data_IF_910779616350
#
_entry.id   IF_910779616350
#
_cell.length_a   1.000
_cell.length_b   1.000
_cell.length_c   1.000
_cell.angle_alpha   90.00
_cell.angle_beta   90.00
_cell.angle_gamma   90.00
#
_symmetry.space_group_name_H-M   'P 1'
#
loop_
_entity.id
_entity.type
_entity.pdbx_description
1 polymer ?
#
# COMPACT_ATOMS: atom_id res chain seq x y z
N UNK A 1 -1.63 7.97 9.11
CA UNK A 1 -2.32 7.96 8.25
C UNK A 1 -0.92 8.25 7.52
N UNK A 2 -0.06 7.95 6.57
CA UNK A 2 1.18 9.23 5.71
C UNK A 2 0.22 9.71 4.59
N UNK A 3 0.85 11.03 4.58
CA UNK A 3 0.28 12.13 3.69
C UNK A 3 0.77 12.08 2.27
N UNK A 4 0.19 12.62 1.49
CA UNK A 4 0.50 12.55 -0.46
C UNK A 4 1.46 13.19 -0.59
N UNK A 5 1.88 14.36 0.67
CA UNK A 5 2.74 15.17 0.71
C UNK A 5 4.10 14.81 0.94
N UNK A 6 4.39 13.81 2.17
CA UNK A 6 5.56 13.12 2.27
C UNK A 6 6.45 12.26 0.93
N UNK A 7 7.85 12.39 0.82
CA UNK A 7 8.28 11.50 0.03
C UNK A 7 7.49 10.41 -0.06
N UNK A 8 7.22 9.65 -1.67
CA UNK A 8 6.43 8.29 -1.75
C UNK A 8 6.34 8.10 -3.27
N UNK A 9 6.81 6.66 -3.67
CA UNK A 9 6.10 5.95 -5.01
C UNK A 9 4.84 5.93 -5.04
N UNK A 10 4.65 6.58 -6.50
CA UNK A 10 3.01 6.17 -6.51
C UNK A 10 3.38 4.64 -7.63
N UNK A 11 2.95 3.48 -6.98
CA UNK A 11 2.53 2.24 -7.67
C UNK A 11 1.67 2.12 -8.61
N UNK A 12 0.26 3.18 -8.50
CA UNK A 12 -0.65 2.95 -9.19
C UNK A 12 -1.76 3.94 -8.84
N UNK A 13 -2.84 3.57 -10.03
CA UNK A 13 -3.52 4.83 -9.15
C UNK A 13 -4.66 4.21 -10.10
N UNK A 14 -5.78 4.51 -9.67
CA UNK A 14 -7.04 3.98 -10.23
C UNK A 14 -8.71 4.57 -10.39
N UNK A 15 -9.00 5.39 -11.53
CA UNK A 15 -9.95 5.98 -11.07
C UNK A 15 -11.23 5.24 -11.25
N UNK A 16 -12.37 5.97 -9.72
CA UNK A 16 -13.36 5.02 -9.60
C UNK A 16 -14.33 5.48 -10.67
N UNK A 17 -15.72 4.45 -10.99
CA UNK A 17 -16.60 4.73 -11.68
C UNK A 17 -17.28 5.59 -10.44
N UNK A 18 -18.40 6.25 -11.39
CA UNK A 18 -19.24 7.11 -10.92
C UNK A 18 -19.95 6.41 -10.59
N UNK A 19 -20.68 6.65 -8.79
CA UNK A 19 -21.66 6.29 -8.37
C UNK A 19 -21.34 4.76 -7.43
N UNK A 20 -19.88 4.26 -7.81
CA UNK A 20 -19.08 3.91 -6.53
C UNK A 20 -19.63 3.92 -5.29
N UNK A 21 -20.13 2.96 -4.22
CA UNK A 21 -20.06 3.65 -2.95
C UNK A 21 -18.58 3.06 -2.06
N UNK A 22 -18.13 4.15 -1.77
CA UNK A 22 -16.99 4.57 -1.15
C UNK A 22 -16.99 3.93 0.08
N UNK A 23 -17.57 3.61 0.82
CA UNK A 23 -17.47 2.39 2.19
C UNK A 23 -17.22 0.99 2.04
N UNK A 24 -18.31 0.52 1.33
CA UNK A 24 -18.41 -1.13 0.44
C UNK A 24 -17.11 -1.08 -0.47
N UNK A 25 -16.53 -0.48 -0.96
CA UNK A 25 -15.09 -0.47 -1.80
C UNK A 25 -13.94 -0.69 -0.37
N UNK A 26 -13.93 0.34 0.06
CA UNK A 26 -12.72 0.79 1.09
C UNK A 26 -12.86 -0.50 1.84
N UNK A 27 -14.34 -0.87 2.47
CA UNK A 27 -13.94 -2.00 3.33
C UNK A 27 -13.38 -3.61 2.35
N UNK A 28 -14.01 -3.54 0.75
CA UNK A 28 -13.41 -4.92 0.30
C UNK A 28 -11.79 -4.88 -0.13
N UNK A 29 -11.57 -3.46 -0.32
CA UNK A 29 -10.15 -3.73 -0.26
C UNK A 29 -9.30 -3.70 0.86
N UNK A 30 -9.43 -3.41 1.94
CA UNK A 30 -8.82 -3.86 2.99
C UNK A 30 -9.21 -5.45 3.69
N UNK A 31 -10.25 -6.16 2.95
CA UNK A 31 -10.34 -7.01 3.45
C UNK A 31 -9.07 -7.99 2.19
N UNK A 32 -9.65 -7.88 1.28
CA UNK A 32 -8.02 -8.24 -0.13
C UNK A 32 -6.79 -7.80 0.84
N UNK A 33 -6.31 -6.79 1.59
CA UNK A 33 -4.99 -6.77 1.83
C UNK A 33 -5.25 -7.87 3.19
N UNK A 34 -5.87 -7.96 3.95
CA UNK A 34 -6.06 -8.69 4.87
C UNK A 34 -5.61 -10.40 4.97
N UNK A 35 -6.22 -10.81 4.24
CA UNK A 35 -6.50 -12.30 3.17
C UNK A 35 -4.76 -12.48 2.52
N UNK A 36 -4.32 -11.83 2.23
CA UNK A 36 -3.10 -11.68 1.98
C UNK A 36 -2.00 -11.97 3.25
N UNK A 37 -2.43 -12.08 4.42
CA UNK A 37 -1.31 -11.91 5.73
C UNK A 37 -2.31 -13.50 6.46
N UNK A 38 -3.64 -13.84 6.08
CA UNK A 38 -4.33 -14.47 6.69
C UNK A 38 -5.13 -15.88 6.46
N UNK A 39 -5.42 -15.82 5.06
CA UNK A 39 -6.11 -16.95 4.49
C UNK A 39 -5.52 -17.87 3.65
N UNK A 40 -5.01 -19.10 3.86
CA UNK A 40 -4.92 -20.09 3.29
C UNK A 40 -4.67 -20.43 1.62
N UNK A 41 -3.93 -19.30 0.93
CA UNK A 41 -2.85 -19.30 0.14
C UNK A 41 -1.68 -19.01 0.44
N UNK A 42 -1.05 -19.01 1.52
CA UNK A 42 0.31 -18.61 1.98
C UNK A 42 0.83 -17.86 1.10
N UNK A 43 0.70 -16.48 0.61
CA UNK A 43 1.48 -15.77 -0.57
C UNK A 43 2.72 -15.61 0.08
N UNK A 44 3.47 -16.23 -0.65
CA UNK A 44 4.99 -16.58 0.30
C UNK A 44 5.81 -15.34 0.14
N UNK A 45 5.40 -13.99 1.18
CA UNK A 45 6.11 -13.20 1.68
C UNK A 45 7.56 -13.49 2.03
N UNK A 46 8.73 -12.54 1.80
CA UNK A 46 10.00 -13.01 1.86
C UNK A 46 9.82 -12.14 3.30
N UNK A 47 8.74 -11.01 4.00
CA UNK A 47 8.46 -9.96 5.41
C UNK A 47 7.29 -10.31 5.55
N UNK A 48 7.20 -10.96 7.08
CA UNK A 48 5.97 -10.85 7.87
C UNK A 48 4.63 -9.61 7.22
N UNK A 49 3.55 -9.51 7.42
CA UNK A 49 2.54 -8.39 6.87
C UNK A 49 1.91 -8.03 8.08
N UNK A 50 1.89 -6.44 7.98
CA UNK A 50 0.92 -6.03 9.06
C UNK A 50 0.05 -5.58 8.12
N UNK A 51 -1.75 -5.88 8.59
CA UNK A 51 -2.26 -4.87 7.83
C UNK A 51 -3.45 -3.91 8.83
N UNK A 52 -3.28 -2.48 8.24
CA UNK A 52 -4.28 -1.74 9.34
C UNK A 52 -5.06 -1.28 8.44
N UNK A 53 -6.48 -1.04 9.15
CA UNK A 53 -7.73 -0.07 8.16
C UNK A 53 -7.44 0.86 8.63
N UNK A 54 -7.90 2.08 7.48
CA UNK A 54 -7.68 3.38 7.61
C UNK A 54 -9.11 3.70 7.19
N UNK A 55 -9.17 5.04 7.58
CA UNK A 55 -10.43 5.71 7.19
C UNK A 55 -11.17 5.74 5.90
N UNK A 56 -9.99 6.10 4.58
CA UNK A 56 -10.42 6.32 3.83
C UNK A 56 -9.50 5.18 2.71
N UNK A 57 -9.02 3.87 2.98
CA UNK A 57 -8.54 3.08 2.62
C UNK A 57 -7.79 1.61 3.73
N UNK A 58 -6.59 1.46 3.31
CA UNK A 58 -5.55 0.37 4.56
C UNK A 58 -4.07 0.65 4.08
N UNK A 59 -3.63 0.14 5.15
CA UNK A 59 -2.12 0.07 5.06
C UNK A 59 -1.15 -1.06 4.98
N UNK A 60 -0.76 -1.41 4.20
CA UNK A 60 0.31 -3.03 4.38
C UNK A 60 1.50 -2.38 4.72
N UNK A 61 2.21 -3.24 5.63
CA UNK A 61 3.74 -2.61 6.52
C UNK A 61 4.46 -3.98 6.22
N UNK A 62 5.38 -3.72 5.28
CA UNK A 62 6.50 -5.29 5.12
C UNK A 62 7.04 -5.17 6.83
N UNK A 63 6.99 -5.99 7.58
CA UNK A 63 8.01 -6.41 9.07
C UNK A 63 9.35 -6.73 8.95
N UNK A 64 9.97 -6.14 9.34
CA UNK A 64 11.24 -6.29 9.37
C UNK A 64 11.83 -5.86 11.17
N UNK A 65 12.69 -7.53 11.06
CA UNK A 65 13.76 -7.47 13.19
C UNK A 65 14.22 -6.38 13.11
N UNK A 66 14.22 -5.31 13.81
CA UNK A 66 15.25 -4.29 14.21
C UNK A 66 16.00 -4.95 15.08
N UNK A 67 17.68 -5.22 14.86
CA UNK A 67 18.56 -5.16 15.41
C UNK A 67 18.67 -6.38 16.49
N UNK A 68 19.61 -6.40 17.08
CA UNK A 68 19.37 -7.14 18.40
C UNK A 68 18.57 -7.34 19.59
N UNK A 69 18.35 -5.63 19.53
CA UNK A 69 17.46 -5.45 20.72
C UNK A 69 15.95 -6.08 20.88
N UNK A 70 15.75 -6.83 19.31
CA UNK A 70 14.02 -7.62 19.60
C UNK A 70 13.11 -6.53 19.03
N UNK A 71 11.88 -7.11 18.45
CA UNK A 71 11.06 -5.91 17.95
C UNK A 71 11.14 -5.81 16.34
N UNK A 72 9.66 -5.58 15.68
CA UNK A 72 9.48 -5.52 14.53
C UNK A 72 9.34 -3.81 14.39
N UNK A 73 9.90 -3.69 12.90
CA UNK A 73 9.25 -2.21 12.58
C UNK A 73 9.34 -2.80 10.85
N UNK A 74 7.99 -1.65 10.10
CA UNK A 74 8.33 -1.68 8.66
C UNK A 74 9.57 -1.39 8.22
N UNK A 75 9.75 -2.15 7.06
CA UNK A 75 11.08 -2.06 6.29
C UNK A 75 10.55 -1.28 4.72
N UNK A 76 9.25 -0.89 4.66
CA UNK A 76 8.33 -0.37 3.91
C UNK A 76 6.69 -0.54 3.89
N UNK A 77 5.66 0.38 3.88
CA UNK A 77 4.41 0.64 3.36
C UNK A 77 4.02 1.25 2.70
N UNK A 78 3.03 -0.29 2.01
CA UNK A 78 1.76 0.15 0.65
C UNK A 78 0.82 0.76 1.43
N UNK A 79 0.07 1.98 1.06
CA UNK A 79 -0.64 2.67 1.28
C UNK A 79 -1.62 2.25 -0.07
N UNK A 80 -3.15 2.17 0.03
CA UNK A 80 -4.08 2.06 -1.17
C UNK A 80 -4.89 3.39 -0.18
N UNK A 81 -5.55 4.46 -0.81
CA UNK A 81 -6.38 5.47 -0.06
C UNK A 81 -7.09 5.97 -1.63
N UNK A 82 -8.84 6.56 -0.88
CA UNK A 82 -9.39 6.83 -2.08
C UNK A 82 -9.35 8.79 -1.72
N UNK A 83 -9.02 9.54 -2.85
CA UNK A 83 -9.10 10.94 -2.36
C UNK A 83 -9.83 11.33 -3.49
N UNK A 84 -10.97 12.42 -3.07
CA UNK A 84 -11.43 13.28 -4.32
C UNK A 84 -10.60 14.23 -4.86
N UNK A 85 -10.43 13.96 -6.46
CA UNK A 85 -9.23 15.01 -7.48
C UNK A 85 -10.79 16.16 -7.85
N UNK A 86 -9.99 17.21 -7.44
CA UNK A 86 -11.12 18.65 -8.53
C UNK A 86 -10.56 18.48 -9.80
N UNK A 87 -11.16 17.87 -10.97
CA UNK A 87 -11.16 18.18 -12.26
C UNK A 87 -11.66 19.12 -12.97
N UNK A 88 -11.67 19.44 -14.54
CA UNK A 88 -11.84 20.68 -14.70
C UNK A 88 -13.63 19.99 -15.65
N UNK A 89 -13.95 18.51 -15.24
CA UNK A 89 -15.79 18.10 -15.68
C UNK A 89 -15.95 18.22 -14.10
N UNK A 90 -15.66 18.54 -13.03
CA UNK A 90 -15.96 17.42 -12.05
C UNK A 90 -15.55 16.85 -10.81
N UNK A 91 -15.71 17.06 -9.44
CA UNK A 91 -15.06 15.59 -8.49
C UNK A 91 -15.26 14.64 -8.63
N UNK A 92 -14.21 13.91 -8.31
CA UNK A 92 -14.21 12.22 -9.20
C UNK A 92 -12.89 12.00 -7.85
N UNK A 93 -13.87 10.58 -7.47
CA UNK A 93 -12.67 10.19 -6.66
C UNK A 93 -11.61 8.68 -7.26
N UNK A 94 -10.84 8.83 -6.53
CA UNK A 94 -9.63 8.30 -7.40
C UNK A 94 -8.75 7.39 -6.27
N UNK A 95 -8.86 5.86 -6.47
CA UNK A 95 -8.54 5.50 -5.13
C UNK A 95 -6.46 5.33 -5.95
N UNK A 96 -5.42 6.08 -4.97
CA UNK A 96 -3.93 5.90 -5.12
C UNK A 96 -3.29 4.88 -4.00
N UNK A 97 -2.22 4.08 -4.48
CA UNK A 97 -1.44 3.26 -4.24
C UNK A 97 -0.26 3.75 -4.40
N UNK A 98 0.59 3.82 -2.88
CA UNK A 98 1.51 4.91 -2.72
C UNK A 98 2.28 3.97 -2.17
N UNK A 99 4.10 3.89 -2.06
CA UNK A 99 4.79 3.05 -1.11
C UNK A 99 5.23 4.29 -0.67
N UNK A 100 6.08 4.03 0.83
CA UNK A 100 6.50 4.95 1.76
C UNK A 100 7.72 4.24 2.51
N UNK A 101 8.68 4.94 2.79
CA UNK A 101 9.73 4.18 3.28
C UNK A 101 9.64 4.17 4.79
N UNK A 102 9.95 2.81 5.22
CA UNK A 102 9.73 2.87 6.79
C UNK A 102 10.81 2.83 7.41
N UNK A 103 10.47 2.48 9.02
CA UNK A 103 11.50 2.76 9.58
C UNK A 103 12.61 1.81 9.96
N UNK A 104 12.01 0.58 9.40
CA UNK A 104 13.40 -0.32 9.24
C UNK A 104 13.79 -0.49 8.11
N UNK A 105 13.59 0.47 7.51
CA UNK A 105 14.14 0.51 5.61
C UNK A 105 15.69 0.11 5.65
N UNK A 106 16.40 0.98 6.48
CA UNK A 106 17.76 1.30 6.46
C UNK A 106 18.46 0.44 6.98
N UNK A 107 18.46 -0.27 7.92
CA UNK A 107 18.76 -0.81 9.39
C UNK A 107 19.92 -1.90 8.73
N UNK A 108 19.66 -2.02 7.24
CA UNK A 108 20.99 -3.52 7.27
C UNK A 108 21.80 -3.04 6.71
N UNK A 109 21.90 -1.84 6.03
CA UNK A 109 22.64 -1.10 4.77
C UNK A 109 24.08 -1.10 5.52
N UNK A 110 25.05 -1.77 4.14
CA UNK A 110 26.31 -1.35 5.15
C UNK A 110 26.95 -0.14 3.96
N UNK A 111 25.92 0.69 3.51
CA UNK A 111 26.43 2.04 2.72
C UNK A 111 25.65 2.93 3.40
N UNK A 112 26.36 4.10 3.45
CA UNK A 112 25.13 5.17 3.30
C UNK A 112 23.96 4.98 2.54
N UNK A 113 22.53 5.57 3.13
CA UNK A 113 21.62 5.80 2.19
C UNK A 113 22.15 7.17 0.87
N UNK A 114 21.12 7.40 0.06
CA UNK A 114 20.97 8.33 -0.61
C UNK A 114 20.53 9.17 0.24
N UNK A 115 20.97 10.86 -0.22
CA UNK A 115 20.70 11.87 0.63
C UNK A 115 19.09 12.00 -0.11
N UNK A 116 18.91 11.87 -1.59
CA UNK A 116 18.11 12.52 -1.77
C UNK A 116 16.75 11.45 -1.91
N UNK A 117 15.52 11.99 -1.64
CA UNK A 117 14.42 11.17 -0.88
C UNK A 117 13.64 10.16 -2.22
N UNK A 118 13.89 10.19 -3.31
CA UNK A 118 13.19 9.47 -4.47
C UNK A 118 14.06 8.59 -4.63
N UNK A 119 15.56 9.03 -4.91
CA UNK A 119 16.57 7.89 -5.24
C UNK A 119 16.65 6.44 -3.71
N UNK A 120 16.62 7.43 -2.81
CA UNK A 120 16.03 6.25 -1.29
C UNK A 120 14.99 5.24 -1.67
N UNK A 121 13.71 6.34 -2.14
CA UNK A 121 12.55 5.17 -1.69
C UNK A 121 12.82 4.02 -3.23
N UNK A 122 13.72 4.61 -4.27
CA UNK A 122 13.38 3.45 -5.25
C UNK A 122 14.69 2.33 -4.55
N UNK A 123 15.69 2.83 -4.64
CA UNK A 123 16.61 1.93 -3.66
C UNK A 123 15.76 0.89 -2.22
N UNK A 124 15.18 1.35 -1.88
CA UNK A 124 14.12 0.51 -0.60
C UNK A 124 13.40 -0.67 -1.46
N UNK A 125 12.55 -0.30 -2.33
CA UNK A 125 11.39 -0.39 -2.72
C UNK A 125 12.09 -1.94 -3.95
N UNK A 126 13.19 -1.11 -4.51
CA UNK A 126 13.92 -2.40 -4.84
C UNK A 126 14.33 -3.62 -4.41
N UNK A 127 14.74 -3.26 -2.92
CA UNK A 127 14.81 -4.63 -2.04
C UNK A 127 13.52 -5.10 -1.44
N UNK A 128 12.53 -4.86 -1.78
CA UNK A 128 11.75 -5.60 -1.28
C UNK A 128 10.87 -6.12 -2.14
N UNK A 129 10.94 -6.85 -2.58
CA UNK A 129 10.66 -8.43 -3.87
C UNK A 129 9.12 -8.66 -3.86
N UNK A 130 8.62 -8.26 -2.53
CA UNK A 130 6.90 -8.78 -2.00
C UNK A 130 6.17 -7.51 -2.58
N UNK A 131 6.38 -6.17 -3.12
CA UNK A 131 5.79 -5.10 -3.01
C UNK A 131 5.63 -5.39 -4.74
N UNK A 132 6.16 -5.70 -5.64
CA UNK A 132 5.99 -6.18 -6.79
C UNK A 132 4.96 -7.26 -6.68
N UNK A 133 5.48 -8.18 -6.35
CA UNK A 133 4.42 -9.10 -6.13
C UNK A 133 2.67 -9.15 -5.37
N UNK A 134 2.73 -8.37 -4.44
CA UNK A 134 1.51 -7.89 -3.60
C UNK A 134 0.81 -6.98 -5.13
N UNK A 135 1.43 -6.43 -5.62
CA UNK A 135 1.27 -5.09 -6.60
C UNK A 135 0.23 -6.22 -8.15
N UNK A 136 0.69 -7.19 -8.48
CA UNK A 136 0.40 -8.18 -9.45
C UNK A 136 -1.10 -8.67 -9.10
N UNK A 137 -1.06 -8.69 -7.95
CA UNK A 137 -2.55 -9.15 -7.54
C UNK A 137 -3.78 -8.03 -7.22
N UNK A 138 -3.47 -6.57 -6.79
CA UNK A 138 -4.14 -5.31 -6.72
C UNK A 138 -5.07 -5.45 -8.00
N UNK A 139 -4.83 -5.23 -9.35
CA UNK A 139 -5.92 -5.07 -10.04
C UNK A 139 -7.28 -5.74 -10.06
N UNK A 140 -6.94 -7.58 -9.52
CA UNK A 140 -8.37 -8.04 -9.22
C UNK A 140 -8.95 -7.69 -8.09
N UNK A 141 -8.13 -7.55 -6.93
CA UNK A 141 -9.00 -6.85 -5.66
C UNK A 141 -9.71 -5.53 -5.90
N UNK A 142 -9.08 -4.75 -7.04
CA UNK A 142 -10.22 -3.37 -7.25
C UNK A 142 -10.88 -3.60 -8.05
N UNK A 143 -10.71 -4.77 -9.44
CA UNK A 143 -12.16 -5.06 -10.19
C UNK A 143 -13.48 -5.60 -9.19
N UNK A 144 -12.78 -6.59 -8.47
CA UNK A 144 -13.76 -7.11 -7.25
C UNK A 144 -14.53 -6.06 -6.25
N UNK A 145 -13.62 -5.06 -6.10
CA UNK A 145 -14.02 -4.28 -5.06
C UNK A 145 -15.42 -3.47 -5.84
N UNK A 146 -14.97 -2.85 -7.00
CA UNK A 146 -15.69 -1.68 -7.81
C UNK A 146 -17.35 -2.66 -8.38
N UNK A 147 -16.84 -3.99 -8.53
CA UNK A 147 -17.91 -5.00 -8.08
C UNK A 147 -19.12 -4.73 -7.30
N UNK A 148 -18.51 -5.01 -5.92
CA UNK A 148 -19.05 -5.48 -4.62
C UNK A 148 -19.55 -3.95 -4.60
N UNK A 149 -19.02 -2.82 -4.96
CA UNK A 149 -19.25 -1.44 -4.41
C UNK A 149 -20.29 -0.37 -5.65
N UNK A 150 -20.78 -1.11 -6.46
CA UNK A 150 -21.56 -1.11 -7.51
C UNK A 150 -22.82 -1.25 -7.12
N UNK A 151 -23.96 -0.12 -7.02
CA UNK A 151 -25.33 -0.59 -6.58
C UNK A 151 -26.06 -1.84 -7.05
N UNK A 152 -25.80 -2.58 -5.47
CA UNK A 152 -27.43 -3.65 -5.49
C UNK A 152 -28.44 -2.87 -5.00
#
# INVERSE_FOLDING_TARGET
>A
MKSANEAHIQLGTAALPRGTQLQPFIDSVYQWAATLSQSGANYPTALPLKVDKLENGFQISLLKRMGASGGFASAGDIQGIVEEVKEQAGARNVFFIRFYEGPASLTDRQVPPPKDATERLDSILSGLVDVQTIMQTMPNAIRAAVKLSANT
#
